data_IF_868751621065
#
_entry.id   IF_868751621065
#
_cell.length_a   1.000
_cell.length_b   1.000
_cell.length_c   1.000
_cell.angle_alpha   90.00
_cell.angle_beta   90.00
_cell.angle_gamma   90.00
#
_symmetry.space_group_name_H-M   'P 1'
#
loop_
_entity.id
_entity.type
_entity.pdbx_description
1 polymer ?
#
# COMPACT_ATOMS: atom_id res chain seq x y z
N UNK A 1 -3.07 9.01 6.75
CA UNK A 1 -1.73 9.44 5.92
C UNK A 1 -0.50 8.92 6.14
N UNK A 2 0.17 9.33 7.22
CA UNK A 2 1.25 8.92 7.84
C UNK A 2 1.86 7.62 7.79
N UNK A 3 0.90 6.84 8.65
CA UNK A 3 1.27 5.37 8.54
C UNK A 3 1.31 4.87 6.75
N UNK A 4 0.55 5.17 6.46
CA UNK A 4 0.34 4.41 4.75
C UNK A 4 2.08 5.30 4.37
N UNK A 5 2.44 6.06 4.75
CA UNK A 5 3.94 6.49 4.17
C UNK A 5 4.78 5.67 4.59
N UNK A 6 4.98 5.27 5.78
CA UNK A 6 5.76 4.45 6.94
C UNK A 6 5.60 3.17 6.32
N UNK A 7 4.64 2.43 5.57
CA UNK A 7 4.08 1.00 5.09
C UNK A 7 4.78 1.30 3.91
N UNK A 8 5.06 2.46 3.05
CA UNK A 8 5.77 2.20 1.61
C UNK A 8 6.77 2.50 1.79
N UNK A 9 7.50 3.16 2.85
CA UNK A 9 9.27 3.12 3.07
C UNK A 9 9.65 1.89 3.30
N UNK A 10 8.90 1.38 4.57
CA UNK A 10 9.88 -0.01 4.97
C UNK A 10 9.31 -1.15 3.72
N UNK A 11 8.35 -1.19 2.97
CA UNK A 11 8.17 -2.04 1.57
C UNK A 11 7.17 -1.13 0.67
N UNK A 12 8.35 -0.94 -0.35
CA UNK A 12 7.83 -0.39 -1.55
C UNK A 12 7.05 -1.42 -2.96
N UNK A 13 6.42 -2.19 -1.87
CA UNK A 13 5.44 -3.35 -2.94
C UNK A 13 4.03 -2.69 -2.67
N UNK A 14 3.21 -3.40 -3.60
CA UNK A 14 1.71 -3.09 -3.28
C UNK A 14 1.49 -4.37 -2.40
N UNK A 15 0.91 -4.30 -1.19
CA UNK A 15 -0.34 -5.29 -0.36
C UNK A 15 -1.17 -5.81 -0.83
N UNK A 16 -1.69 -7.13 -1.03
CA UNK A 16 -2.55 -7.82 -1.79
C UNK A 16 -4.24 -6.77 -1.15
N UNK A 17 -5.13 -7.21 -2.14
CA UNK A 17 -6.11 -6.42 -2.31
C UNK A 17 -7.21 -6.66 -0.64
N UNK A 18 -6.95 -8.07 -0.53
CA UNK A 18 -7.69 -8.39 0.79
C UNK A 18 -6.65 -7.64 1.90
N UNK A 19 -5.73 -7.77 2.17
CA UNK A 19 -4.57 -6.68 3.44
C UNK A 19 -5.06 -5.63 3.50
N UNK A 20 -5.01 -5.18 2.16
CA UNK A 20 -5.51 -3.08 2.17
C UNK A 20 -6.80 -3.20 2.68
N UNK A 21 -7.55 -3.83 2.23
CA UNK A 21 -8.65 -3.79 3.05
C UNK A 21 -9.16 -4.31 4.37
N UNK A 22 -8.73 -4.89 5.10
CA UNK A 22 -8.58 -5.14 6.16
C UNK A 22 -7.71 -4.17 7.04
N UNK A 23 -6.70 -3.60 6.75
CA UNK A 23 -6.07 -2.73 7.27
C UNK A 23 -6.81 -1.57 7.34
N UNK A 24 -7.48 -1.01 6.17
CA UNK A 24 -8.10 0.44 6.47
C UNK A 24 -9.56 0.18 6.82
N UNK A 25 -10.36 -1.21 7.46
CA UNK A 25 -11.18 -1.30 8.21
C UNK A 25 -11.06 -0.84 9.76
N UNK A 26 -9.89 -1.86 10.04
CA UNK A 26 -9.30 -1.51 11.17
C UNK A 26 -8.55 -0.05 12.06
N UNK A 27 -8.42 0.47 10.92
CA UNK A 27 -7.85 2.03 11.26
C UNK A 27 -9.23 2.98 10.81
N UNK A 28 -10.33 2.51 10.29
CA UNK A 28 -11.80 2.81 10.16
C UNK A 28 -12.05 4.23 9.12
N UNK A 29 -10.73 3.60 8.19
CA UNK A 29 -10.09 4.38 6.95
C UNK A 29 -10.61 3.88 6.07
N UNK A 30 -11.12 3.87 4.86
CA UNK A 30 -12.12 4.03 3.50
C UNK A 30 -11.27 3.62 2.50
N UNK A 31 -11.72 2.10 2.61
CA UNK A 31 -10.72 1.13 1.47
C UNK A 31 -10.28 1.51 0.20
N UNK A 32 -11.24 2.22 -0.27
CA UNK A 32 -11.06 2.53 -1.91
C UNK A 32 -9.69 3.91 -1.78
N UNK A 33 -9.85 4.62 -1.11
CA UNK A 33 -8.79 5.69 -0.58
C UNK A 33 -7.50 4.95 -0.57
N UNK A 34 -7.26 3.90 0.66
CA UNK A 34 -5.89 3.38 0.66
C UNK A 34 -5.53 2.25 -0.47
N UNK A 35 -6.38 1.86 -1.55
CA UNK A 35 -6.56 1.10 -2.51
C UNK A 35 -5.64 1.97 -3.98
N UNK A 36 -6.13 3.24 -3.70
CA UNK A 36 -6.15 4.28 -5.25
C UNK A 36 -4.59 4.77 -4.17
N UNK A 37 -4.21 5.02 -3.18
CA UNK A 37 -2.97 5.45 -2.96
C UNK A 37 -1.92 4.38 -2.51
N UNK A 38 -2.23 3.31 -2.66
CA UNK A 38 -0.75 2.22 -3.24
C UNK A 38 -0.99 1.98 -4.66
N UNK A 39 -1.67 2.16 -4.77
CA UNK A 39 -1.88 2.32 -6.72
C UNK A 39 -1.19 3.76 -7.60
N UNK A 40 -1.37 4.36 -6.90
CA UNK A 40 -0.95 5.79 -7.28
C UNK A 40 0.71 5.90 -7.28
N UNK A 41 1.11 5.38 -6.03
CA UNK A 41 2.25 4.90 -5.22
C UNK A 41 3.19 4.19 -6.23
N UNK A 42 3.05 3.22 -6.48
CA UNK A 42 3.72 2.69 -7.48
C UNK A 42 3.49 2.49 -8.73
N UNK A 43 2.85 3.74 -9.27
CA UNK A 43 2.39 4.33 -10.53
C UNK A 43 4.18 5.63 -10.16
N UNK A 44 3.82 6.35 -9.19
CA UNK A 44 5.24 7.05 -9.16
C UNK A 44 6.48 6.44 -9.20
N UNK A 45 6.80 5.47 -8.35
CA UNK A 45 8.24 4.68 -8.18
C UNK A 45 8.43 4.14 -9.98
N UNK A 46 7.53 3.54 -10.52
CA UNK A 46 7.89 2.85 -11.64
C UNK A 46 7.96 4.07 -12.88
N UNK A 47 7.76 5.16 -12.66
CA UNK A 47 8.35 6.26 -13.59
C UNK A 47 9.26 7.08 -13.05
N UNK A 48 9.76 7.30 -11.88
CA UNK A 48 10.93 7.43 -11.22
C UNK A 48 12.06 6.53 -11.00
N UNK A 49 12.02 4.94 -12.14
CA UNK A 49 12.61 4.01 -12.52
C UNK A 49 13.08 2.86 -11.43
N UNK A 50 12.41 3.06 -10.56
CA UNK A 50 12.95 1.79 -9.44
C UNK A 50 12.50 0.78 -9.08
N UNK A 51 12.72 0.02 -9.24
CA UNK A 51 13.00 -1.76 -8.91
C UNK A 51 11.14 -1.97 -7.83
N UNK A 52 10.17 -2.31 -8.45
CA UNK A 52 8.71 -2.74 -7.66
C UNK A 52 9.10 -4.09 -8.07
N UNK A 53 8.88 -5.10 -7.27
CA UNK A 53 9.31 -6.53 -7.04
C UNK A 53 7.09 -7.06 -7.60
N UNK A 54 7.20 -7.82 -8.48
CA UNK A 54 5.78 -8.03 -8.93
C UNK A 54 4.98 -8.96 -8.02
N UNK A 55 5.70 -8.85 -7.02
CA UNK A 55 5.05 -9.88 -5.60
C UNK A 55 4.33 -8.71 -4.66
N UNK A 56 3.10 -9.10 -4.10
CA UNK A 56 2.39 -8.52 -2.85
C UNK A 56 2.78 -9.15 -1.52
N UNK A 57 2.21 -8.52 -0.85
CA UNK A 57 2.07 -9.04 0.86
C UNK A 57 1.09 -8.47 1.66
N UNK A 58 1.04 -9.10 2.67
CA UNK A 58 0.46 -8.83 3.74
C UNK A 58 0.79 -7.70 4.53
N UNK A 59 -0.28 -6.81 4.73
CA UNK A 59 -0.45 -5.88 5.98
C UNK A 59 -0.67 -6.23 7.18
N UNK A 60 0.10 -6.02 8.37
CA UNK A 60 -0.54 -6.17 9.58
C UNK A 60 -1.96 -5.22 10.11
N UNK A 61 -2.31 -6.33 11.08
CA UNK A 61 -3.40 -5.63 11.73
C UNK A 61 -3.11 -4.90 13.14
N UNK A 62 -1.85 -5.10 13.82
CA UNK A 62 -1.53 -4.94 15.08
C UNK A 62 -2.10 -3.14 15.28
#
# INVERSE_FOLDING_TARGET
>A
LLELWAIWKEDQRVPSVASRRAWAISRNANPTLVSSWFHRRKAAAKRAGEPIAPTSYELSLE
#
